data_IF_157406508813
#
_entry.id   IF_157406508813
#
_cell.length_a   1.000
_cell.length_b   1.000
_cell.length_c   1.000
_cell.angle_alpha   90.00
_cell.angle_beta   90.00
_cell.angle_gamma   90.00
#
_symmetry.space_group_name_H-M   'P 1'
#
loop_
_entity.id
_entity.type
_entity.pdbx_description
1 polymer ?
#
# COMPACT_ATOMS: atom_id res chain seq x y z
N UNK A 1 11.57 1.71 -11.45
CA UNK A 1 10.50 1.93 -10.72
C UNK A 1 9.60 0.14 -11.10
N UNK A 2 8.59 -0.08 -9.68
CA UNK A 2 7.85 -0.92 -9.85
C UNK A 2 6.69 -0.75 -9.53
N UNK A 3 5.43 -1.40 -10.59
CA UNK A 3 4.43 -0.71 -9.87
C UNK A 3 3.16 -2.35 -10.13
N UNK A 4 2.86 -2.18 -9.19
CA UNK A 4 1.74 -3.65 -9.04
C UNK A 4 0.52 -3.21 -9.01
N UNK A 5 -0.34 -3.78 -9.46
CA UNK A 5 -1.80 -4.02 -9.19
C UNK A 5 -2.05 -4.96 -8.11
N UNK A 6 -2.65 -4.72 -6.82
CA UNK A 6 -2.70 -5.71 -5.97
C UNK A 6 -4.12 -5.80 -5.74
N UNK A 7 -4.64 -6.99 -5.64
CA UNK A 7 -6.14 -7.09 -4.60
C UNK A 7 -6.22 -7.32 -3.30
N UNK A 8 -6.88 -6.65 -2.60
CA UNK A 8 -6.91 -6.88 -1.22
C UNK A 8 -7.70 -7.76 -0.61
N UNK A 9 -6.44 -9.07 0.29
CA UNK A 9 -6.53 -10.20 0.31
C UNK A 9 -6.85 -9.56 2.29
N UNK A 10 -6.95 -8.81 2.49
CA UNK A 10 -7.46 -8.36 4.20
C UNK A 10 -8.58 -8.20 4.13
N UNK A 11 -9.18 -9.34 5.32
CA UNK A 11 -10.45 -9.28 6.03
C UNK A 11 -11.60 -8.09 6.08
N UNK A 12 -11.19 -7.16 5.98
CA UNK A 12 -11.86 -5.85 6.49
C UNK A 12 -11.52 -4.95 5.64
N UNK A 13 -10.69 -5.68 4.58
CA UNK A 13 -9.89 -4.34 3.72
C UNK A 13 -9.35 -3.15 4.19
N UNK A 14 -9.04 -1.93 3.64
CA UNK A 14 -8.32 -1.12 3.99
C UNK A 14 -8.62 -0.33 5.05
N UNK A 15 -8.62 -0.57 6.37
CA UNK A 15 -9.47 0.72 7.13
C UNK A 15 -8.18 1.19 8.20
N UNK A 16 -8.81 1.90 9.08
CA UNK A 16 -7.31 2.55 9.34
C UNK A 16 -6.25 1.80 10.34
N UNK A 17 -6.63 0.75 10.87
CA UNK A 17 -5.93 -0.52 11.54
C UNK A 17 -4.74 -0.97 10.51
N UNK A 18 -5.34 -1.06 9.37
CA UNK A 18 -4.39 -1.75 8.29
C UNK A 18 -3.92 -0.09 7.34
N UNK A 19 -4.50 0.99 7.29
CA UNK A 19 -3.32 1.62 6.73
C UNK A 19 -2.49 2.13 8.02
N UNK A 20 -2.63 2.40 9.12
CA UNK A 20 -1.31 2.75 10.38
C UNK A 20 -0.12 1.28 9.51
N UNK A 21 -0.59 0.18 9.37
CA UNK A 21 0.62 -1.01 9.27
C UNK A 21 1.21 -0.87 7.83
N UNK A 22 0.14 -0.36 6.50
CA UNK A 22 0.98 -0.19 5.65
C UNK A 22 1.96 0.85 5.89
N UNK A 23 1.49 2.38 6.24
CA UNK A 23 2.28 3.43 6.45
C UNK A 23 3.27 3.29 7.60
N UNK A 24 3.35 2.22 8.62
CA UNK A 24 4.45 2.02 8.84
C UNK A 24 5.60 0.70 7.84
N UNK A 25 5.08 -0.04 7.37
CA UNK A 25 5.86 -0.68 6.69
C UNK A 25 6.58 0.14 5.38
N UNK A 26 5.68 0.92 4.76
CA UNK A 26 6.29 1.83 3.66
C UNK A 26 7.31 2.64 4.30
N UNK A 27 7.07 3.26 5.55
CA UNK A 27 8.04 4.50 6.42
C UNK A 27 9.54 3.78 6.38
N UNK A 28 9.58 2.18 6.82
CA UNK A 28 10.90 1.69 6.64
C UNK A 28 11.92 1.90 5.21
N UNK A 29 11.79 1.72 4.49
CA UNK A 29 12.19 2.14 3.47
C UNK A 29 12.78 3.19 2.57
N UNK A 30 13.53 3.58 1.96
CA UNK A 30 13.38 5.19 1.25
C UNK A 30 13.49 4.95 0.14
N UNK A 31 12.45 3.92 -0.74
CA UNK A 31 12.26 3.97 -1.93
C UNK A 31 10.68 5.26 -1.71
N UNK A 32 10.22 5.97 -2.43
CA UNK A 32 8.87 6.83 -2.55
C UNK A 32 7.90 5.80 -3.24
N UNK A 33 6.99 5.64 -2.81
CA UNK A 33 6.01 4.79 -2.32
C UNK A 33 4.34 5.51 -2.35
N UNK A 34 3.75 5.32 -3.44
CA UNK A 34 2.72 5.88 -3.85
C UNK A 34 1.34 4.41 -4.01
N UNK A 35 0.33 4.78 -3.31
CA UNK A 35 -0.80 3.92 -3.63
C UNK A 35 -2.06 4.51 -4.18
N UNK A 36 -2.93 4.00 -5.59
CA UNK A 36 -3.70 4.77 -5.77
C UNK A 36 -4.69 3.88 -6.87
N UNK A 37 -5.79 4.23 -6.42
CA UNK A 37 -7.31 3.87 -6.71
C UNK A 37 -7.84 4.67 -8.19
N UNK A 38 -9.20 4.92 -8.45
CA UNK A 38 -9.47 5.06 -9.48
C UNK A 38 -10.21 7.12 -9.39
N UNK A 39 -9.55 7.14 -8.20
CA UNK A 39 -10.59 8.53 -7.46
C UNK A 39 -8.99 9.25 -7.14
N UNK A 40 -8.08 8.60 -6.16
CA UNK A 40 -6.72 9.32 -5.57
C UNK A 40 -5.77 8.67 -5.55
N UNK A 41 -4.29 9.47 -5.44
CA UNK A 41 -3.09 8.94 -5.57
C UNK A 41 -2.84 9.63 -4.53
N UNK A 42 -2.13 8.49 -3.44
CA UNK A 42 -1.56 9.11 -2.26
C UNK A 42 -0.59 8.39 -1.82
N UNK A 43 0.22 9.24 -1.20
CA UNK A 43 1.88 8.73 -0.35
C UNK A 43 1.52 7.78 0.78
N UNK A 44 2.30 6.82 0.65
CA UNK A 44 1.93 5.56 1.57
C UNK A 44 2.13 5.57 2.76
N UNK A 45 3.55 6.62 3.11
CA UNK A 45 4.09 7.05 4.02
C UNK A 45 3.15 8.54 4.70
N UNK A 46 2.21 8.82 4.43
CA UNK A 46 1.08 9.62 4.95
C UNK A 46 -0.26 9.23 5.36
N UNK A 47 -0.30 8.87 6.49
CA UNK A 47 -1.46 8.72 7.08
C UNK A 47 -2.59 8.95 6.71
N UNK A 48 -2.71 10.79 6.34
CA UNK A 48 -3.68 11.82 6.57
C UNK A 48 -4.16 11.20 4.79
N UNK A 49 -2.75 11.33 4.09
CA UNK A 49 -2.76 10.76 2.90
C UNK A 49 -3.80 9.19 2.56
N UNK A 50 -3.49 8.52 3.29
CA UNK A 50 -3.79 6.92 3.09
C UNK A 50 -5.18 6.90 3.60
N UNK A 51 -5.55 7.57 4.85
CA UNK A 51 -6.89 7.74 4.68
C UNK A 51 -7.88 8.17 4.02
N UNK A 52 -7.67 8.87 3.37
CA UNK A 52 -8.53 9.31 2.16
C UNK A 52 -9.11 8.29 0.99
N UNK A 53 -8.34 6.89 1.16
CA UNK A 53 -8.65 6.11 0.52
C UNK A 53 -9.57 5.07 0.74
N UNK A 54 -10.99 4.66 0.27
CA UNK A 54 -11.92 3.51 1.01
C UNK A 54 -11.54 2.66 0.08
N UNK A 55 -11.23 1.42 1.07
CA UNK A 55 -11.41 0.19 0.08
C UNK A 55 -11.76 -0.67 0.88
N UNK A 56 -12.66 -1.43 0.51
CA UNK A 56 -13.14 -3.02 0.79
C UNK A 56 -12.10 -4.27 0.32
N UNK A 57 -12.79 -5.21 0.89
CA UNK A 57 -12.00 -6.34 0.84
C UNK A 57 -12.01 -6.65 -0.60
N UNK A 58 -11.42 -7.05 -1.24
CA UNK A 58 -11.45 -7.92 -2.77
C UNK A 58 -11.11 -6.77 -3.82
N UNK A 59 -11.22 -5.01 -3.50
CA UNK A 59 -10.87 -4.75 -4.35
C UNK A 59 -9.49 -4.49 -4.84
N UNK A 60 -9.13 -4.11 -5.35
CA UNK A 60 -7.67 -3.51 -6.04
C UNK A 60 -6.93 -2.38 -5.89
N UNK A 61 -6.01 -2.23 -5.78
CA UNK A 61 -5.18 -1.25 -6.16
C UNK A 61 -3.71 -0.73 -6.82
N UNK A 62 -3.06 0.39 -7.05
CA UNK A 62 -2.37 0.08 -7.64
C UNK A 62 -0.91 0.98 -6.94
N UNK A 63 -0.05 -0.32 -6.11
CA UNK A 63 1.01 0.18 -5.42
C UNK A 63 2.43 0.26 -6.42
N UNK A 64 2.69 1.86 -6.60
CA UNK A 64 4.38 1.69 -7.07
C UNK A 64 5.36 2.00 -5.99
N UNK A 65 6.81 1.76 -6.18
CA UNK A 65 7.96 2.10 -5.55
C UNK A 65 8.94 2.86 -6.30
N UNK A 66 9.82 3.25 -6.40
CA UNK A 66 10.81 3.71 -6.63
C UNK A 66 12.18 4.23 -5.95
N UNK A 67 12.54 3.51 -5.85
CA UNK A 67 14.42 4.21 -5.22
C UNK A 67 15.10 2.13 -5.21
N UNK A 68 16.56 2.80 -4.40
CA UNK A 68 17.47 1.67 -4.32
C UNK A 68 16.64 0.48 -3.42
N UNK A 69 15.68 0.40 -2.51
CA UNK A 69 15.03 -0.91 -1.56
C UNK A 69 13.75 -0.58 -2.84
N UNK A 70 13.48 -0.35 -3.78
CA UNK A 70 12.00 -0.87 -3.83
C UNK A 70 11.64 -2.10 -4.69
N UNK A 71 12.59 -3.17 -4.35
CA UNK A 71 12.07 -4.80 -4.64
C UNK A 71 11.37 -5.36 -3.27
N UNK A 72 12.16 -4.89 -2.50
CA UNK A 72 11.73 -4.86 -0.77
C UNK A 72 10.53 -4.46 -0.50
N UNK A 73 11.04 -2.88 -1.01
CA UNK A 73 9.31 -2.55 -0.79
C UNK A 73 8.33 -2.83 -0.84
N UNK A 74 8.19 -3.05 -2.28
CA UNK A 74 7.17 -3.69 -2.64
C UNK A 74 6.77 -5.27 -2.46
N UNK A 75 7.87 -6.34 -1.86
CA UNK A 75 7.82 -7.57 -1.39
C UNK A 75 7.20 -7.50 -0.15
N UNK A 76 7.42 -6.50 0.14
CA UNK A 76 6.45 -6.62 1.90
C UNK A 76 5.46 -6.19 2.13
N UNK A 77 5.37 -5.01 1.08
CA UNK A 77 3.78 -4.07 1.15
C UNK A 77 2.73 -5.44 -0.01
N UNK A 78 3.13 -5.83 -0.83
CA UNK A 78 2.08 -6.69 -1.40
C UNK A 78 2.19 -7.94 -0.57
N UNK A 79 2.98 -8.76 0.06
CA UNK A 79 2.68 -9.97 1.48
C UNK A 79 1.59 -9.51 2.00
N UNK A 80 1.70 -8.20 2.55
CA UNK A 80 0.54 -7.44 3.62
C UNK A 80 -0.30 -7.66 2.95
N UNK A 81 -0.63 -6.66 2.17
CA UNK A 81 -1.99 -6.41 1.71
C UNK A 81 -2.78 -7.54 1.15
N UNK A 82 -1.91 -8.85 0.30
CA UNK A 82 -2.78 -9.90 -0.14
C UNK A 82 -3.40 -10.75 0.96
N UNK A 83 -2.72 -10.43 2.46
CA UNK A 83 -3.16 -11.27 3.74
C UNK A 83 -1.96 -12.78 3.78
N UNK A 84 -1.02 -12.74 2.77
CA UNK A 84 -0.07 -13.69 3.21
C UNK A 84 0.80 -13.10 4.20
N UNK A 85 0.75 -14.46 5.41
CA UNK A 85 1.73 -14.18 6.10
C UNK A 85 2.62 -15.24 6.88
#
# INVERSE_FOLDING_TARGET
>A
MIKKTITLGLASGLEARAIAMLVQIASQYESRIYVENSAARVNAKSIMGMMTLSLGAGESITVSAEGADEDKAMDEIETYLTGEQ
#
